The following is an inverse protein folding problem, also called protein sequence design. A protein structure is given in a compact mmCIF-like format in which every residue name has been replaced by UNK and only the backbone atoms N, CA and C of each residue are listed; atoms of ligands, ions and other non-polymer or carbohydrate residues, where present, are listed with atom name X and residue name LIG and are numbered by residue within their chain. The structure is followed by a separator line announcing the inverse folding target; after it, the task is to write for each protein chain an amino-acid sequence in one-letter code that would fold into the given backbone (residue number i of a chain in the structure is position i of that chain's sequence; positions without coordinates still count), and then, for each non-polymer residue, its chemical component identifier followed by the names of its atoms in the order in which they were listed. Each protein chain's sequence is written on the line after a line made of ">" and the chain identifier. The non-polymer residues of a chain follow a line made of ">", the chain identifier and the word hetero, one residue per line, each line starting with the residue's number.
data_IF_198662040280
#
_entry.id   IF_198662040280
#
_cell.length_a   1.000
_cell.length_b   1.000
_cell.length_c   1.000
_cell.angle_alpha   90.00
_cell.angle_beta   90.00
_cell.angle_gamma   90.00
#
_symmetry.space_group_name_H-M   'P 1'
#
loop_
_entity.id
_entity.type
_entity.pdbx_description
1 polymer ?
#
# COMPACT_ATOMS: atom_id res chain seq x y z
N UNK A 1 -3.34 -25.05 24.43
CA UNK A 1 -2.62 -23.85 23.29
C UNK A 1 -3.81 -22.82 23.98
N UNK A 2 -3.17 -22.27 25.28
CA UNK A 2 -4.80 -21.25 25.40
C UNK A 2 -4.17 -20.09 24.85
N UNK A 3 -5.36 -19.19 23.99
CA UNK A 3 -4.71 -17.95 23.39
C UNK A 3 -4.98 -16.84 24.48
N UNK A 4 -3.99 -16.35 24.91
CA UNK A 4 -4.00 -15.09 26.31
C UNK A 4 -5.22 -14.05 26.07
N UNK A 5 -6.17 -13.94 27.29
CA UNK A 5 -7.16 -12.63 26.96
C UNK A 5 -6.36 -11.20 26.46
N UNK A 6 -5.40 -10.90 26.80
CA UNK A 6 -4.71 -9.74 26.05
C UNK A 6 -4.69 -9.82 24.50
N UNK A 7 -4.68 -11.18 23.57
CA UNK A 7 -4.92 -11.48 22.48
C UNK A 7 -6.54 -11.06 21.93
N UNK A 8 -7.26 -11.87 22.79
CA UNK A 8 -8.86 -11.67 22.46
C UNK A 8 -8.99 -9.82 22.54
N UNK A 9 -8.46 -9.05 23.63
CA UNK A 9 -8.89 -7.60 23.87
C UNK A 9 -8.32 -6.67 22.58
N UNK A 10 -6.69 -7.02 21.98
CA UNK A 10 -6.52 -6.37 20.63
C UNK A 10 -7.65 -6.81 20.10
N UNK A 11 -8.06 -8.34 18.96
CA UNK A 11 -8.95 -8.77 18.40
C UNK A 11 -10.45 -7.60 18.83
N UNK A 12 -10.68 -7.34 19.51
CA UNK A 12 -11.88 -6.62 19.90
C UNK A 12 -11.63 -5.22 19.79
N UNK A 13 -10.76 -4.53 20.08
CA UNK A 13 -10.56 -3.40 19.80
C UNK A 13 -10.16 -2.94 18.24
N UNK A 14 -10.36 -3.46 17.67
CA UNK A 14 -10.54 -3.52 16.09
C UNK A 14 -12.02 -3.43 15.66
N UNK A 15 -13.27 -3.33 16.19
CA UNK A 15 -13.89 -3.97 16.15
C UNK A 15 -14.98 -2.27 15.80
N UNK A 16 -14.40 -1.39 15.11
CA UNK A 16 -14.65 -1.17 14.16
C UNK A 16 -14.29 -1.83 12.55
N UNK A 17 -14.66 -3.07 12.58
CA UNK A 17 -13.90 -3.84 11.63
C UNK A 17 -13.60 -3.68 9.92
N UNK A 18 -12.57 -2.94 9.41
CA UNK A 18 -12.57 -3.04 8.27
C UNK A 18 -13.09 -4.39 7.50
N UNK A 19 -13.78 -4.28 6.43
CA UNK A 19 -14.42 -5.31 6.00
C UNK A 19 -13.00 -5.80 5.08
N UNK A 20 -13.74 -7.08 4.62
CA UNK A 20 -13.04 -7.49 4.05
C UNK A 20 -12.46 -6.51 2.47
N UNK A 21 -11.63 -6.97 1.52
CA UNK A 21 -11.78 -6.43 0.32
C UNK A 21 -12.61 -7.48 -0.39
N UNK A 22 -13.29 -7.00 -1.52
CA UNK A 22 -14.06 -8.25 -2.16
C UNK A 22 -13.50 -8.59 -3.60
N UNK A 23 -12.24 -8.18 -3.47
CA UNK A 23 -11.26 -8.62 -4.91
C UNK A 23 -10.80 -9.48 -4.62
N UNK A 24 -11.38 -10.82 -5.45
CA UNK A 24 -11.07 -12.30 -5.72
C UNK A 24 -9.80 -12.52 -7.07
N UNK A 25 -9.80 -11.05 -7.54
CA UNK A 25 -8.93 -11.47 -8.54
C UNK A 25 -7.41 -11.70 -8.56
N UNK A 26 -6.89 -13.11 -8.14
CA UNK A 26 -5.50 -12.99 -8.60
C UNK A 26 -4.07 -13.10 -9.57
N UNK A 27 -3.16 -12.76 -9.28
CA UNK A 27 -2.27 -12.37 -10.33
C UNK A 27 -1.15 -12.85 -9.53
N UNK A 28 -0.30 -13.57 -10.53
CA UNK A 28 1.40 -13.77 -10.22
C UNK A 28 2.32 -12.90 -10.09
N UNK A 29 3.17 -13.59 -9.41
CA UNK A 29 4.19 -12.46 -9.45
C UNK A 29 5.31 -11.65 -10.83
N UNK A 30 5.39 -12.59 -11.51
CA UNK A 30 6.01 -12.64 -12.73
C UNK A 30 5.25 -11.54 -13.44
N UNK A 31 3.27 -12.05 -13.44
CA UNK A 31 2.57 -10.91 -14.17
C UNK A 31 2.88 -9.36 -13.97
N UNK A 32 2.62 -9.47 -12.08
CA UNK A 32 2.60 -8.01 -11.57
C UNK A 32 3.98 -7.86 -11.71
N UNK A 33 5.18 -7.95 -11.60
CA UNK A 33 6.58 -7.35 -12.39
C UNK A 33 6.51 -7.17 -13.69
N UNK A 34 6.05 -7.78 -14.44
CA UNK A 34 5.24 -7.34 -15.81
C UNK A 34 4.80 -5.42 -15.66
N UNK A 35 3.55 -6.00 -15.16
CA UNK A 35 2.92 -4.40 -15.19
C UNK A 35 3.77 -3.33 -14.30
N UNK A 36 4.71 -3.35 -13.37
CA UNK A 36 5.75 -2.80 -12.61
C UNK A 36 6.42 -2.09 -13.60
N UNK A 37 7.22 -3.39 -14.63
CA UNK A 37 7.86 -2.61 -15.10
C UNK A 37 7.22 -2.14 -16.60
N UNK A 38 6.37 -2.39 -17.78
CA UNK A 38 6.19 -1.36 -18.21
C UNK A 38 5.40 -0.24 -17.99
N UNK A 39 5.39 -0.21 -16.41
CA UNK A 39 5.42 1.64 -16.36
C UNK A 39 6.37 1.95 -15.76
N UNK A 40 7.07 1.58 -15.29
CA UNK A 40 8.72 2.29 -14.77
C UNK A 40 9.57 1.36 -15.53
N UNK A 41 10.09 1.43 -16.59
CA UNK A 41 11.09 0.73 -17.62
C UNK A 41 12.52 0.77 -16.90
N UNK A 42 12.43 1.87 -16.35
CA UNK A 42 14.26 1.93 -15.36
C UNK A 42 14.15 1.90 -13.97
N UNK A 43 12.97 1.37 -13.34
CA UNK A 43 13.33 0.86 -12.06
C UNK A 43 14.35 0.04 -11.71
N UNK A 44 15.07 -0.36 -10.96
CA UNK A 44 16.32 -0.60 -10.55
C UNK A 44 15.82 -1.82 -9.49
N UNK A 45 15.41 -1.66 -8.88
CA UNK A 45 14.89 -2.58 -7.74
C UNK A 45 13.23 -2.64 -7.29
N UNK A 46 12.94 -4.11 -7.61
CA UNK A 46 11.66 -4.16 -7.55
C UNK A 46 11.60 -5.68 -6.69
N UNK A 47 10.84 -5.35 -5.65
CA UNK A 47 10.24 -6.30 -4.81
C UNK A 47 9.52 -7.08 -4.19
N UNK A 48 8.62 -8.48 -4.39
CA UNK A 48 7.88 -9.13 -4.30
C UNK A 48 7.59 -10.17 -3.30
N UNK A 49 7.28 -9.91 -2.59
CA UNK A 49 7.42 -10.63 -1.07
C UNK A 49 6.52 -12.16 -1.50
N UNK A 50 5.82 -12.40 -2.15
CA UNK A 50 5.29 -13.27 -2.60
C UNK A 50 5.09 -14.09 -3.94
N UNK A 51 4.63 -15.24 -3.91
CA UNK A 51 4.60 -16.25 -5.47
C UNK A 51 3.21 -15.36 -6.39
N UNK A 52 1.86 -15.21 -5.20
CA UNK A 52 0.60 -14.56 -5.91
C UNK A 52 0.23 -13.35 -5.17
N UNK A 53 -0.27 -12.14 -5.80
CA UNK A 53 -1.48 -11.43 -5.18
C UNK A 53 -2.86 -11.27 -5.58
N UNK A 54 -3.39 -11.06 -4.55
CA UNK A 54 -4.92 -10.36 -5.16
C UNK A 54 -4.78 -8.99 -5.79
N UNK A 55 -5.56 -8.78 -6.78
CA UNK A 55 -5.78 -7.12 -7.32
C UNK A 55 -6.69 -6.16 -6.16
N UNK A 56 -5.98 -5.17 -6.27
CA UNK A 56 -7.33 -4.55 -5.75
C UNK A 56 -8.28 -3.43 -6.03
N UNK A 57 -9.43 -3.80 -5.57
CA UNK A 57 -10.82 -3.40 -5.91
C UNK A 57 -10.29 -1.69 -5.69
N UNK A 58 -10.99 -0.46 -6.50
CA UNK A 58 -10.68 0.57 -6.58
C UNK A 58 -11.57 0.88 -5.38
N UNK A 59 -12.47 0.80 -4.93
CA UNK A 59 -13.85 1.12 -3.94
C UNK A 59 -13.22 1.02 -2.40
N UNK A 60 -12.36 -0.36 -2.29
CA UNK A 60 -12.11 -0.86 -1.58
C UNK A 60 -10.93 -0.32 -0.74
N UNK A 61 -9.97 -0.12 -1.87
CA UNK A 61 -8.58 1.13 -1.52
C UNK A 61 -8.93 2.22 -0.96
N UNK A 62 -10.63 3.43 -1.47
CA UNK A 62 -10.87 3.82 -1.29
C UNK A 62 -11.72 4.32 0.18
N UNK A 63 -12.43 2.87 0.46
CA UNK A 63 -13.38 2.87 1.70
C UNK A 63 -11.78 2.87 2.95
N UNK A 64 -10.46 2.34 2.36
CA UNK A 64 -9.59 1.92 3.51
C UNK A 64 -9.13 2.89 3.88
N UNK A 65 -8.59 3.84 2.99
CA UNK A 65 -8.03 4.71 3.20
C UNK A 65 -9.00 5.89 3.80
N UNK A 66 -10.42 6.07 3.81
CA UNK A 66 -11.17 7.17 4.11
C UNK A 66 -11.44 6.33 6.05
N UNK A 67 -11.12 5.50 6.28
CA UNK A 67 -10.89 4.67 7.39
C UNK A 67 -10.06 4.87 8.09
N UNK A 68 -8.66 4.83 7.59
CA UNK A 68 -6.76 5.00 8.06
C UNK A 68 -7.25 6.28 8.63
N UNK A 69 -6.16 6.48 9.33
CA UNK A 69 -5.75 7.54 10.11
C UNK A 69 -4.04 8.03 10.02
N UNK A 70 -3.55 7.58 8.74
CA UNK A 70 -2.29 8.04 8.42
C UNK A 70 -1.94 9.41 8.12
N UNK A 71 -3.28 9.98 7.63
CA UNK A 71 -3.26 11.48 7.01
C UNK A 71 -3.52 12.57 8.27
N UNK A 72 -3.76 12.08 9.44
CA UNK A 72 -4.14 12.88 10.24
C UNK A 72 -2.71 12.99 11.15
N UNK A 73 -1.77 12.24 11.03
CA UNK A 73 -0.62 12.54 11.46
C UNK A 73 0.14 13.80 10.85
N UNK A 74 1.04 14.22 11.77
CA UNK A 74 1.31 16.00 11.43
C UNK A 74 2.99 15.48 10.83
N UNK A 75 3.35 15.70 9.73
CA UNK A 75 4.67 16.08 9.10
C UNK A 75 5.85 16.55 9.93
N UNK A 76 6.40 15.95 10.12
CA UNK A 76 7.67 16.52 10.80
C UNK A 76 9.12 16.06 10.53
N UNK A 77 9.70 17.00 9.45
CA UNK A 77 11.27 16.88 8.93
C UNK A 77 12.13 15.96 9.98
N UNK A 78 12.82 14.99 9.24
CA UNK A 78 13.56 13.62 9.58
C UNK A 78 13.12 13.13 10.83
N UNK A 79 11.81 13.40 11.31
CA UNK A 79 11.48 12.67 12.43
C UNK A 79 10.47 11.72 12.20
N UNK A 80 9.34 12.37 11.36
CA UNK A 80 8.23 11.78 11.11
C UNK A 80 7.60 12.32 9.01
N UNK A 81 7.97 12.02 8.32
CA UNK A 81 8.55 12.07 7.13
C UNK A 81 7.99 11.40 6.45
N UNK A 82 8.01 11.38 4.91
CA UNK A 82 7.20 10.52 3.43
C UNK A 82 7.47 9.47 3.78
N UNK A 83 8.96 8.90 4.73
CA UNK A 83 8.54 7.41 4.41
C UNK A 83 7.90 7.08 5.80
N UNK A 84 7.58 7.56 6.87
CA UNK A 84 7.08 7.22 8.24
C UNK A 84 5.63 7.01 7.56
N UNK A 85 4.97 7.92 7.40
CA UNK A 85 3.62 7.97 6.68
C UNK A 85 3.50 6.48 5.77
N UNK A 86 4.66 6.43 4.67
CA UNK A 86 5.00 5.53 3.97
C UNK A 86 4.32 3.50 4.57
N UNK A 87 5.39 4.04 5.82
CA UNK A 87 5.52 2.16 6.31
C UNK A 87 4.49 2.45 7.46
N UNK A 88 3.44 3.79 7.96
CA UNK A 88 2.51 3.25 8.79
C UNK A 88 0.94 2.95 8.25
N UNK A 89 1.20 3.32 7.37
CA UNK A 89 0.07 2.97 5.95
C UNK A 89 0.42 1.48 5.56
N UNK A 90 1.62 1.06 4.91
CA UNK A 90 1.27 -0.66 4.81
C UNK A 90 1.13 -1.58 6.00
N UNK A 91 1.60 -0.52 7.15
CA UNK A 91 1.31 -1.02 8.26
C UNK A 91 0.09 -1.67 8.75
N UNK A 92 -0.51 -0.75 8.42
CA UNK A 92 -2.51 -0.79 9.04
C UNK A 92 -3.11 -1.82 7.63
N UNK A 93 -2.50 -1.85 6.47
CA UNK A 93 -2.65 -2.54 5.37
C UNK A 93 -2.48 -4.06 5.76
N UNK A 94 -1.09 -3.96 6.39
CA UNK A 94 -0.59 -5.40 6.60
C UNK A 94 -1.57 -6.35 7.56
N UNK A 95 -2.78 -6.06 7.60
CA UNK A 95 -4.04 -7.11 8.26
C UNK A 95 -4.36 -8.50 7.69
N UNK A 96 -5.01 -9.15 8.19
CA UNK A 96 -5.89 -10.20 7.47
C UNK A 96 -6.98 -9.74 6.74
N UNK A 97 -6.98 -10.81 5.40
CA UNK A 97 -7.65 -10.22 4.19
C UNK A 97 -7.40 -9.28 3.26
N UNK A 98 -6.34 -8.56 4.15
CA UNK A 98 -6.29 -6.96 2.96
C UNK A 98 -4.43 -7.31 2.45
N UNK A 99 -4.06 -8.03 3.28
CA UNK A 99 -2.04 -7.76 3.10
C UNK A 99 -1.72 -9.42 1.95
N UNK A 100 -2.82 -9.60 1.39
CA UNK A 100 -2.90 -10.46 0.20
C UNK A 100 -3.08 -9.62 -1.08
N UNK A 101 -3.59 -8.33 -1.33
CA UNK A 101 -3.56 -7.48 -1.89
C UNK A 101 -2.00 -6.84 -2.53
N UNK A 102 -2.23 -6.67 -4.05
CA UNK A 102 -1.16 -6.14 -4.86
C UNK A 102 -0.42 -4.57 -4.14
N UNK A 103 -0.63 -4.29 -2.86
CA UNK A 103 -0.35 -3.09 -2.23
C UNK A 103 1.10 -3.02 -1.47
N UNK A 104 1.66 -1.83 -1.88
CA UNK A 104 3.20 -1.78 -1.98
C UNK A 104 3.52 -0.25 -0.87
N UNK A 105 4.72 -0.62 -1.03
CA UNK A 105 5.60 0.97 -1.47
C UNK A 105 6.82 1.47 -2.43
N UNK A 106 6.59 2.58 -2.84
CA UNK A 106 7.35 3.07 -3.67
C UNK A 106 8.56 4.07 -3.54
N UNK A 107 9.49 3.96 -3.60
CA UNK A 107 10.62 5.37 -3.36
C UNK A 107 10.44 5.54 -4.52
N UNK A 108 10.90 7.28 -4.91
CA UNK A 108 11.29 7.91 -5.87
C UNK A 108 13.16 8.15 -5.27
N UNK A 109 13.27 9.29 -6.07
CA UNK A 109 14.72 10.28 -5.54
C UNK A 109 14.37 11.60 -4.30
N UNK A 110 12.79 11.27 -4.39
CA UNK A 110 12.95 12.65 -3.50
C UNK A 110 11.83 12.40 -2.36
N UNK A 111 10.99 11.09 -2.62
CA UNK A 111 9.71 10.89 -1.89
C UNK A 111 9.23 9.57 -1.63
N UNK A 112 9.03 9.18 -0.44
CA UNK A 112 8.04 7.76 -0.17
C UNK A 112 6.66 7.60 -0.38
N UNK A 113 6.29 6.68 -0.72
CA UNK A 113 4.76 6.68 -1.26
C UNK A 113 3.76 5.08 -1.43
N UNK A 114 2.71 4.97 -1.08
CA UNK A 114 2.46 3.66 -1.56
C UNK A 114 1.69 3.68 -2.74
N UNK A 115 1.27 2.32 -3.20
CA UNK A 115 0.57 2.52 -4.40
C UNK A 115 0.25 0.73 -4.42
N UNK A 116 -1.07 0.90 -5.37
CA UNK A 116 -1.23 -0.77 -5.60
C UNK A 116 -2.04 -0.60 -7.75
N UNK A 117 -1.88 -2.05 -6.86
CA UNK A 117 -2.16 -2.96 -8.79
C UNK A 117 -3.49 -2.84 -8.83
N UNK A 118 -4.75 -2.25 -9.40
CA UNK A 118 -6.06 -3.06 -9.57
C UNK A 118 -6.49 -3.72 -10.27
N UNK A 119 -7.61 -3.82 -10.63
CA UNK A 119 -8.26 -5.09 -11.17
C UNK A 119 -8.00 -4.78 -12.94
N UNK A 120 -8.31 -3.93 -12.90
CA UNK A 120 -7.74 -3.28 -14.44
C UNK A 120 -6.40 -3.66 -14.89
N UNK A 121 -5.52 -4.14 -14.06
CA UNK A 121 -4.04 -3.81 -14.29
C UNK A 121 -3.52 -2.90 -14.23
N UNK A 122 -4.01 -1.49 -13.96
CA UNK A 122 -3.52 -0.21 -13.68
C UNK A 122 -2.98 -0.26 -12.65
N UNK A 123 -0.79 0.33 -12.31
CA UNK A 123 -0.81 1.11 -11.44
C UNK A 123 -1.04 2.23 -10.76
N UNK A 124 -1.56 2.09 -9.52
CA UNK A 124 -2.06 3.80 -9.24
C UNK A 124 -0.75 3.76 -7.84
N UNK A 125 -0.70 5.01 -7.58
CA UNK A 125 0.41 5.93 -5.98
C UNK A 125 -0.83 5.94 -5.43
N UNK A 126 -0.35 6.03 -4.11
CA UNK A 126 -1.39 6.91 -2.76
C UNK A 126 -0.51 7.74 -2.32
N UNK A 127 -0.79 8.45 -1.52
CA UNK A 127 -0.12 10.19 -0.99
C UNK A 127 -0.56 10.09 0.61
N UNK A 128 -0.01 8.97 1.29
CA UNK A 128 -0.36 8.55 2.38
C UNK A 128 -0.32 9.88 3.53
N UNK A 129 -0.05 11.58 3.43
CA UNK A 129 -0.76 11.84 3.96
C UNK A 129 -1.36 13.04 3.59
N UNK A 130 -2.45 12.47 2.62
CA UNK A 130 -3.42 13.44 1.88
C UNK A 130 -4.26 12.23 1.50
N UNK A 131 -4.54 10.80 1.62
CA UNK A 131 -5.06 9.85 1.08
C UNK A 131 -5.20 10.19 -0.38
N UNK A 132 -4.56 10.76 -1.26
CA UNK A 132 -4.54 11.32 -2.95
C UNK A 132 -4.53 10.21 -3.31
N UNK A 133 -5.10 9.55 -4.46
CA UNK A 133 -5.21 8.55 -5.56
C UNK A 133 -4.20 9.08 -6.74
N UNK A 134 -3.38 9.06 -7.23
CA UNK A 134 -2.64 9.10 -8.16
C UNK A 134 -2.19 8.35 -9.33
N UNK A 135 -2.12 8.72 -10.72
CA UNK A 135 -1.77 8.00 -12.10
C UNK A 135 -0.05 8.21 -11.98
N UNK A 136 0.03 9.27 -11.65
CA UNK A 136 1.31 10.10 -12.01
C UNK A 136 2.38 10.32 -11.05
N UNK A 137 3.29 10.41 -10.88
CA UNK A 137 4.06 11.44 -9.75
C UNK A 137 4.07 12.81 -9.87
N UNK A 138 3.60 13.78 -9.16
CA UNK A 138 3.99 15.10 -8.82
C UNK A 138 5.47 15.36 -8.71
N UNK A 139 5.56 16.61 -9.67
CA UNK A 139 6.73 17.45 -9.80
C UNK A 139 7.68 17.28 -8.77
N UNK A 140 6.68 17.68 -7.14
CA UNK A 140 7.81 17.52 -5.83
C UNK A 140 7.87 16.16 -5.52
N UNK A 141 7.45 15.40 -6.00
CA UNK A 141 7.57 13.48 -5.25
C UNK A 141 8.80 13.43 -6.39
N UNK A 142 9.56 13.81 -6.94
CA UNK A 142 10.56 13.21 -7.84
C UNK A 142 9.97 12.54 -8.98
N UNK A 143 10.92 12.11 -9.91
CA UNK A 143 10.42 11.34 -10.84
C UNK A 143 10.95 10.34 -11.30
N UNK A 144 11.90 9.80 -10.48
CA UNK A 144 13.09 8.72 -11.19
C UNK A 144 12.50 7.42 -10.11
N UNK A 145 12.05 6.74 -9.81
CA UNK A 145 11.81 5.85 -9.19
C UNK A 145 12.46 4.68 -9.22
N UNK A 146 13.26 4.70 -7.53
CA UNK A 146 14.71 3.69 -7.22
C UNK A 146 13.97 2.93 -6.64
N UNK A 147 12.58 2.61 -5.82
CA UNK A 147 12.82 1.08 -5.68
C UNK A 147 11.00 0.71 -5.64
N UNK A 148 11.05 -0.46 -5.31
CA UNK A 148 8.95 -0.93 -5.44
C UNK A 148 9.39 -2.10 -4.25
N UNK A 149 8.72 -2.49 -2.86
CA UNK A 149 8.30 -3.90 -2.67
C UNK A 149 6.73 -3.38 -2.67
N UNK A 150 6.43 -4.78 -2.53
CA UNK A 150 5.08 -5.46 -2.13
C UNK A 150 5.11 -6.66 -1.46
#
# INVERSE_FOLDING_TARGET
>A
MVMCKFLKDILKASDKGLEAPDSNIEISNIELYGIIKARFPDMPDIFLSDQNFLLCNDDDITSFLTQDVTNKYKYVTEAYDCDNFSYHLMGQFSIPGWARLAFGIIWTDKHALNCFVNEDKELYLVEPQTDEILKNFKAWMGNTPRFIIM
#
